data_IF_431587620598
#
_entry.id   IF_431587620598
#
_cell.length_a   1.000
_cell.length_b   1.000
_cell.length_c   1.000
_cell.angle_alpha   90.00
_cell.angle_beta   90.00
_cell.angle_gamma   90.00
#
_symmetry.space_group_name_H-M   'P 1'
#
loop_
_entity.id
_entity.type
_entity.pdbx_description
1 polymer ?
#
# COMPACT_ATOMS: atom_id res chain seq x y z
N UNK A 1 3.13 3.68 -12.35
CA UNK A 1 2.20 4.62 -12.01
C UNK A 1 1.33 4.88 -10.63
N UNK A 2 1.41 5.72 -9.90
CA UNK A 2 0.90 5.85 -8.62
C UNK A 2 -0.34 7.21 -9.20
N UNK A 3 -1.16 6.73 -9.09
CA UNK A 3 -2.65 7.49 -9.21
C UNK A 3 -2.51 9.02 -8.52
N UNK A 4 -1.90 9.96 -7.26
CA UNK A 4 -1.40 10.49 -7.30
C UNK A 4 -0.47 12.01 -7.53
N UNK A 5 0.73 10.86 -8.33
CA UNK A 5 1.96 11.28 -8.30
C UNK A 5 1.44 13.14 -10.25
N UNK A 6 2.40 13.76 -9.68
CA UNK A 6 2.84 14.99 -9.94
C UNK A 6 3.64 14.62 -12.10
N UNK A 7 3.55 16.07 -12.26
CA UNK A 7 4.00 16.03 -13.30
C UNK A 7 5.34 15.19 -13.92
N UNK A 8 5.31 14.72 -15.14
CA UNK A 8 6.44 14.01 -15.50
C UNK A 8 7.90 13.91 -15.63
N UNK A 9 8.45 12.74 -15.40
CA UNK A 9 9.88 13.94 -15.58
C UNK A 9 10.59 14.29 -16.98
N UNK A 10 11.00 15.45 -16.69
CA UNK A 10 11.90 16.53 -17.65
C UNK A 10 13.04 15.88 -17.99
N UNK A 11 13.41 14.98 -18.90
CA UNK A 11 14.61 14.68 -19.04
C UNK A 11 15.30 13.56 -20.58
N UNK A 12 16.75 13.63 -21.20
CA UNK A 12 17.24 13.38 -21.97
C UNK A 12 17.65 12.09 -21.83
N UNK A 13 17.70 11.21 -20.77
CA UNK A 13 18.45 10.12 -20.49
C UNK A 13 17.61 8.79 -20.53
N UNK A 14 18.28 7.55 -21.08
CA UNK A 14 17.64 6.52 -21.35
C UNK A 14 16.71 6.26 -20.10
N UNK A 15 17.27 6.53 -18.75
CA UNK A 15 16.31 6.31 -17.41
C UNK A 15 16.01 7.23 -16.73
N UNK A 16 14.93 7.79 -16.79
CA UNK A 16 14.83 8.72 -15.87
C UNK A 16 13.96 8.51 -14.45
N UNK A 17 14.43 8.46 -13.37
CA UNK A 17 13.81 8.87 -12.28
C UNK A 17 13.29 10.00 -11.34
N UNK A 18 11.73 9.72 -11.36
CA UNK A 18 11.38 10.94 -10.42
C UNK A 18 10.32 11.05 -9.53
N UNK A 19 10.56 10.90 -8.35
CA UNK A 19 9.61 10.43 -7.37
C UNK A 19 9.23 8.73 -7.34
N UNK A 20 8.08 8.77 -8.27
CA UNK A 20 7.57 7.41 -7.77
C UNK A 20 7.28 6.72 -9.36
N UNK A 21 8.38 7.54 -10.42
CA UNK A 21 8.19 7.43 -12.08
C UNK A 21 9.80 6.96 -12.08
N UNK A 22 9.60 5.52 -12.98
CA UNK A 22 10.59 5.82 -13.99
C UNK A 22 9.78 6.01 -15.67
N UNK A 23 11.09 6.60 -16.10
CA UNK A 23 10.37 7.08 -17.17
C UNK A 23 11.65 6.13 -18.54
N UNK A 24 11.24 5.64 -19.07
CA UNK A 24 11.78 4.66 -20.14
C UNK A 24 12.02 5.08 -21.52
N UNK A 25 12.84 6.35 -22.18
CA UNK A 25 13.15 6.57 -23.27
C UNK A 25 12.80 5.80 -24.19
N UNK A 26 12.12 5.71 -25.28
CA UNK A 26 11.86 4.79 -26.74
C UNK A 26 12.49 5.19 -27.74
N UNK A 27 13.48 6.28 -27.59
CA UNK A 27 14.22 6.33 -28.54
C UNK A 27 13.38 7.23 -29.85
N UNK A 28 14.03 7.37 -31.19
CA UNK A 28 13.46 8.39 -31.98
C UNK A 28 12.71 7.62 -33.59
N UNK A 29 12.49 6.39 -33.03
CA UNK A 29 11.89 5.39 -34.00
C UNK A 29 10.56 5.58 -34.17
N UNK A 30 9.56 5.57 -35.33
CA UNK A 30 8.29 6.25 -35.24
C UNK A 30 7.55 4.65 -35.26
N UNK A 31 8.14 3.75 -34.71
CA UNK A 31 7.99 2.27 -34.92
C UNK A 31 7.34 2.09 -33.33
N UNK A 32 5.90 1.05 -33.07
CA UNK A 32 5.15 0.92 -31.60
C UNK A 32 6.58 -0.22 -31.18
N UNK A 33 7.04 0.60 -29.96
CA UNK A 33 7.85 -0.18 -28.60
C UNK A 33 7.80 -2.00 -28.76
N UNK A 34 8.34 -3.00 -28.47
CA UNK A 34 8.34 -4.31 -28.17
C UNK A 34 8.79 -4.07 -26.94
N UNK A 35 7.72 -4.50 -26.02
CA UNK A 35 8.04 -4.03 -24.84
C UNK A 35 7.84 -5.66 -23.60
N UNK A 36 8.55 -6.04 -23.21
CA UNK A 36 9.09 -7.87 -22.88
C UNK A 36 9.08 -7.41 -21.28
N UNK A 37 8.16 -7.52 -20.41
CA UNK A 37 8.45 -7.84 -18.52
C UNK A 37 9.24 -9.29 -18.77
N UNK A 38 9.99 -9.43 -17.48
CA UNK A 38 11.09 -10.40 -17.81
C UNK A 38 11.37 -10.77 -15.98
N UNK A 39 10.83 -11.70 -15.86
CA UNK A 39 10.87 -12.28 -14.10
C UNK A 39 12.36 -13.23 -13.90
N UNK A 40 12.94 -13.79 -15.30
CA UNK A 40 14.23 -14.28 -14.73
C UNK A 40 15.56 -13.67 -14.01
N UNK A 41 16.41 -14.66 -14.28
CA UNK A 41 17.98 -13.72 -13.99
C UNK A 41 18.41 -12.60 -15.24
N UNK A 42 19.64 -12.14 -14.89
CA UNK A 42 20.00 -10.87 -15.83
C UNK A 42 20.57 -11.70 -17.58
N UNK A 43 19.79 -11.94 -18.65
CA UNK A 43 20.14 -12.24 -19.61
C UNK A 43 21.37 -12.31 -20.01
N UNK A 44 22.17 -10.86 -19.54
CA UNK A 44 24.00 -10.63 -19.96
C UNK A 44 24.26 -10.08 -21.14
N UNK A 45 25.26 -9.56 -21.09
CA UNK A 45 25.59 -8.99 -22.42
C UNK A 45 26.04 -9.20 -23.51
N UNK A 46 25.76 -10.70 -23.64
CA UNK A 46 25.84 -11.80 -24.87
C UNK A 46 24.60 -12.16 -25.59
N UNK A 47 23.61 -11.16 -25.26
CA UNK A 47 22.11 -11.51 -25.34
C UNK A 47 21.65 -10.33 -26.58
N UNK A 48 22.45 -9.63 -27.22
CA UNK A 48 22.59 -8.90 -28.38
C UNK A 48 21.51 -7.32 -28.17
N UNK A 49 21.67 -6.85 -27.07
CA UNK A 49 21.03 -5.88 -26.12
C UNK A 49 22.23 -4.30 -26.18
N UNK A 50 21.81 -3.46 -26.84
CA UNK A 50 22.54 -2.32 -27.11
C UNK A 50 23.17 -1.36 -26.24
N UNK A 51 21.43 -1.22 -25.15
CA UNK A 51 21.89 -0.24 -23.92
C UNK A 51 21.54 -1.38 -22.66
N UNK A 52 22.00 -1.14 -21.76
CA UNK A 52 21.52 -2.18 -20.30
C UNK A 52 21.54 -0.58 -19.20
N UNK A 53 20.44 -0.27 -18.78
CA UNK A 53 20.58 0.84 -17.48
C UNK A 53 19.96 0.01 -16.35
N UNK A 54 20.21 0.67 -15.37
CA UNK A 54 19.52 0.12 -14.38
C UNK A 54 19.27 1.28 -12.93
N UNK A 55 17.92 2.00 -12.77
CA UNK A 55 17.33 2.81 -11.64
C UNK A 55 16.87 2.33 -10.84
N UNK A 56 17.32 2.65 -9.62
CA UNK A 56 16.80 2.71 -8.22
C UNK A 56 15.62 3.29 -8.21
N UNK A 57 14.16 2.68 -7.82
CA UNK A 57 13.10 3.67 -7.50
C UNK A 57 12.58 2.99 -5.83
N UNK A 58 11.82 3.86 -5.59
CA UNK A 58 10.97 3.68 -4.00
C UNK A 58 9.81 3.44 -4.83
N UNK A 59 8.62 2.45 -4.59
CA UNK A 59 7.08 2.54 -4.31
C UNK A 59 6.98 2.19 -3.02
N UNK A 60 5.92 3.59 -3.09
CA UNK A 60 5.54 3.65 -1.61
C UNK A 60 3.97 3.29 -1.71
N UNK A 61 3.54 2.58 -2.39
CA UNK A 61 1.85 2.46 -2.37
C UNK A 61 1.78 0.58 -2.37
N UNK A 62 3.24 0.39 -2.95
CA UNK A 62 3.69 -1.46 -2.90
C UNK A 62 2.82 -1.39 -4.35
N UNK A 63 2.40 -0.58 -5.64
CA UNK A 63 1.85 -0.75 -6.90
C UNK A 63 2.57 -0.23 -7.43
N UNK A 64 3.25 -1.22 -8.78
CA UNK A 64 4.03 -0.67 -9.99
C UNK A 64 2.97 -1.34 -11.27
N UNK A 65 3.16 0.37 -12.21
CA UNK A 65 1.92 -0.44 -13.18
C UNK A 65 2.69 0.13 -14.50
N UNK A 66 3.65 -0.80 -15.92
CA UNK A 66 3.80 -0.04 -16.52
C UNK A 66 2.84 0.59 -17.67
N UNK A 67 3.30 1.86 -17.92
CA UNK A 67 2.28 2.67 -18.58
C UNK A 67 2.78 3.24 -20.40
N UNK A 68 2.26 3.45 -21.15
CA UNK A 68 2.51 3.65 -22.36
C UNK A 68 2.58 5.79 -22.38
N UNK A 69 2.52 6.09 -23.22
CA UNK A 69 3.51 7.58 -23.53
C UNK A 69 1.97 8.35 -23.28
N UNK A 70 0.60 7.73 -23.61
CA UNK A 70 -0.63 8.53 -23.08
C UNK A 70 -1.32 7.86 -21.12
N UNK A 71 0.01 7.44 -20.55
CA UNK A 71 0.15 7.22 -19.24
C UNK A 71 -1.24 5.95 -19.09
N UNK A 72 -1.65 5.00 -20.23
CA UNK A 72 -2.49 3.83 -19.89
C UNK A 72 -1.59 2.93 -19.74
N UNK A 73 -2.62 2.28 -18.40
CA UNK A 73 -1.77 0.52 -18.32
C UNK A 73 -1.47 -0.44 -19.10
N UNK A 74 -0.62 -0.41 -20.04
CA UNK A 74 -0.24 -1.93 -21.18
C UNK A 74 -0.22 -2.91 -20.65
N UNK A 75 0.08 -3.14 -19.26
CA UNK A 75 0.05 -4.25 -18.34
C UNK A 75 -1.15 -4.20 -17.24
N UNK A 76 -1.86 -4.96 -16.86
CA UNK A 76 -2.95 -5.07 -15.70
C UNK A 76 -2.40 -5.36 -14.28
N UNK A 77 -0.77 -5.73 -14.49
CA UNK A 77 -0.33 -6.91 -13.52
C UNK A 77 0.25 -6.05 -12.72
N UNK A 78 0.16 -5.91 -11.31
CA UNK A 78 0.81 -5.05 -10.08
C UNK A 78 2.76 -6.09 -10.46
N UNK A 79 3.36 -4.82 -10.46
CA UNK A 79 4.39 -5.22 -10.71
C UNK A 79 6.00 -5.10 -9.78
N UNK A 80 5.08 -4.34 -8.71
CA UNK A 80 5.75 -4.56 -7.42
C UNK A 80 4.94 -5.78 -6.56
N UNK A 81 6.21 -6.77 -6.75
CA UNK A 81 6.06 -8.19 -6.62
C UNK A 81 6.24 -8.53 -4.68
N UNK A 82 6.93 -7.47 -4.38
CA UNK A 82 7.34 -7.61 -2.90
C UNK A 82 6.58 -6.11 -2.03
N UNK A 83 5.55 -5.70 -2.46
CA UNK A 83 4.66 -4.34 -2.24
C UNK A 83 5.91 -3.04 -2.14
N UNK A 84 5.55 -2.56 -1.17
CA UNK A 84 6.14 -1.58 -0.49
C UNK A 84 7.57 -1.19 -0.65
N UNK A 85 8.52 -0.57 -1.37
CA UNK A 85 9.87 -0.79 -0.77
C UNK A 85 10.54 -0.01 -2.34
N UNK A 86 11.26 -0.65 -2.01
CA UNK A 86 12.82 -0.21 -3.21
C UNK A 86 13.47 -1.35 -4.25
N UNK A 87 13.06 -0.87 -5.31
CA UNK A 87 13.03 -1.75 -6.67
C UNK A 87 14.00 -0.82 -7.61
N UNK A 88 14.94 -2.40 -8.40
CA UNK A 88 15.90 -1.83 -9.14
C UNK A 88 14.85 -2.15 -10.41
N UNK A 89 15.06 -0.99 -10.92
CA UNK A 89 14.24 -1.21 -13.14
C UNK A 89 15.46 -1.56 -13.58
N UNK A 90 15.77 -2.49 -14.40
CA UNK A 90 16.78 -2.87 -15.43
C UNK A 90 16.28 -2.88 -16.73
N UNK A 91 16.53 -2.14 -17.70
CA UNK A 91 15.91 -2.16 -18.97
C UNK A 91 17.23 -2.42 -19.96
N UNK A 92 16.99 -3.84 -20.70
CA UNK A 92 17.98 -3.63 -21.80
C UNK A 92 17.08 -3.07 -22.76
N UNK A 93 17.75 -2.51 -23.75
CA UNK A 93 17.04 -2.14 -24.99
C UNK A 93 18.00 -2.28 -26.04
N UNK A 94 17.23 -2.42 -27.66
CA UNK A 94 17.95 -2.10 -28.68
C UNK A 94 16.86 -1.79 -30.10
N UNK A 95 17.69 -1.24 -31.16
CA UNK A 95 17.04 -0.91 -32.11
C UNK A 95 16.35 0.38 -31.80
N UNK A 96 16.65 1.28 -31.07
CA UNK A 96 15.90 2.74 -30.25
C UNK A 96 15.71 3.47 -31.43
N UNK A 97 17.10 3.80 -32.19
CA UNK A 97 17.56 4.56 -33.09
C UNK A 97 17.17 4.44 -34.76
N UNK A 98 16.50 2.90 -34.77
CA UNK A 98 17.02 2.37 -36.43
C UNK A 98 15.41 2.31 -36.67
N UNK A 99 15.78 3.23 -37.83
CA UNK A 99 14.11 4.11 -39.01
C UNK A 99 13.39 1.88 -39.10
N UNK A 100 13.82 1.34 -39.39
CA UNK A 100 13.71 0.27 -40.04
C UNK A 100 13.13 -0.96 -39.37
N UNK A 101 13.40 -0.51 -37.98
CA UNK A 101 12.91 -1.57 -36.51
C UNK A 101 12.31 -1.15 -35.54
N UNK A 102 11.65 -1.70 -35.10
CA UNK A 102 10.62 -1.72 -33.83
C UNK A 102 11.86 -1.49 -32.62
N UNK A 103 11.75 -1.16 -31.76
CA UNK A 103 12.68 -0.91 -30.77
C UNK A 103 12.04 -2.41 -29.69
N UNK A 104 13.20 -2.41 -28.99
CA UNK A 104 12.77 -3.81 -27.74
C UNK A 104 13.45 -3.40 -26.85
N UNK A 105 12.57 -3.57 -25.54
CA UNK A 105 13.00 -3.29 -24.45
C UNK A 105 12.36 -4.66 -23.43
N UNK A 106 13.65 -5.10 -22.63
CA UNK A 106 12.91 -6.06 -21.86
C UNK A 106 13.39 -5.28 -20.39
N UNK A 107 12.56 -5.19 -19.51
CA UNK A 107 11.97 -4.67 -18.04
C UNK A 107 11.80 -5.79 -17.40
N UNK A 108 13.09 -5.71 -16.13
CA UNK A 108 13.09 -6.05 -15.30
C UNK A 108 13.14 -5.49 -13.89
N UNK A 109 11.96 -5.58 -13.07
CA UNK A 109 11.65 -5.18 -11.67
C UNK A 109 11.93 -6.18 -10.82
N UNK A 110 12.92 -5.69 -10.15
CA UNK A 110 13.51 -6.42 -8.68
C UNK A 110 13.94 -5.76 -8.09
N UNK A 111 13.07 -6.88 -6.63
CA UNK A 111 13.25 -6.40 -5.26
C UNK A 111 14.27 -6.43 -4.62
N UNK A 112 15.08 -5.23 -4.31
CA UNK A 112 15.99 -5.78 -3.30
C UNK A 112 17.11 -4.06 -3.06
N UNK A 113 17.69 -4.45 -2.11
CA UNK A 113 18.52 -3.20 -1.46
C UNK A 113 20.41 -3.46 -1.91
N UNK A 114 21.10 -2.36 -2.35
CA UNK A 114 22.08 -2.21 -2.25
C UNK A 114 22.81 -1.24 -0.90
N UNK A 115 23.54 -2.53 0.24
CA UNK A 115 23.67 -1.98 1.28
C UNK A 115 24.58 -0.83 1.30
N UNK A 116 23.70 0.03 1.80
CA UNK A 116 24.47 2.07 2.31
C UNK A 116 23.32 2.84 1.99
N UNK A 117 22.54 2.66 1.96
CA UNK A 117 21.53 3.75 2.08
C UNK A 117 21.15 3.38 3.70
N UNK A 118 20.76 5.06 4.18
CA UNK A 118 19.78 4.89 5.19
C UNK A 118 18.60 4.64 5.27
N UNK A 119 18.42 3.80 5.90
CA UNK A 119 17.20 2.78 6.12
C UNK A 119 16.16 3.89 6.04
N UNK A 120 15.07 2.94 5.08
CA UNK A 120 13.73 4.13 5.00
C UNK A 120 13.10 3.83 6.78
N UNK A 121 12.51 5.62 6.00
CA UNK A 121 11.79 6.11 7.41
C UNK A 121 10.99 4.35 8.08
N UNK A 122 11.48 4.62 9.07
CA UNK A 122 10.51 3.49 10.46
C UNK A 122 9.32 3.64 9.82
N UNK A 123 8.92 2.18 9.37
CA UNK A 123 7.40 1.96 8.95
C UNK A 123 6.78 2.09 10.67
N UNK A 124 5.71 3.34 10.69
CA UNK A 124 4.73 3.44 11.52
C UNK A 124 4.74 2.29 13.01
N UNK A 125 5.18 2.45 14.07
CA UNK A 125 5.38 1.21 14.83
C UNK A 125 3.78 2.04 15.69
N UNK A 126 3.28 0.56 16.48
CA UNK A 126 2.12 0.84 17.39
C UNK A 126 2.45 1.27 18.58
N UNK A 127 3.92 1.02 18.52
CA UNK A 127 4.27 1.65 20.00
C UNK A 127 4.33 3.43 20.31
N UNK A 128 5.18 4.15 18.70
CA UNK A 128 5.07 5.31 18.66
C UNK A 128 3.73 6.04 17.98
N UNK A 129 2.62 5.38 18.15
CA UNK A 129 1.77 5.95 17.48
C UNK A 129 0.61 6.44 18.68
N UNK A 130 -0.04 7.33 18.28
CA UNK A 130 -1.83 8.29 18.64
C UNK A 130 -2.81 7.82 17.96
N UNK A 131 -4.02 7.83 19.10
CA UNK A 131 -5.34 7.84 18.33
C UNK A 131 -5.31 6.54 17.90
N UNK A 132 -7.09 6.53 17.43
CA UNK A 132 -7.70 5.55 16.95
C UNK A 132 -6.53 4.36 15.64
N UNK A 133 -6.38 3.51 15.39
CA UNK A 133 -5.40 2.80 14.84
C UNK A 133 -5.90 2.17 13.54
N UNK A 134 -5.33 1.66 12.24
CA UNK A 134 -5.90 0.69 11.54
C UNK A 134 -4.75 0.07 10.86
N UNK A 135 -4.44 -1.25 11.21
CA UNK A 135 -3.35 -2.06 11.81
C UNK A 135 -3.67 -2.93 10.57
N UNK A 136 -2.65 -3.37 9.97
CA UNK A 136 -2.44 -4.19 8.89
C UNK A 136 -1.89 -5.41 9.51
N UNK A 137 -2.71 -6.15 9.16
CA UNK A 137 -1.84 -7.80 9.65
C UNK A 137 -1.92 -8.52 8.59
N UNK A 138 -2.53 -8.75 7.77
CA UNK A 138 -3.04 -9.71 6.41
C UNK A 138 -1.75 -9.09 5.16
N UNK A 139 -0.68 -9.40 4.66
CA UNK A 139 0.28 -9.01 3.21
C UNK A 139 0.11 -9.65 1.84
N UNK A 140 -0.99 -11.39 1.90
CA UNK A 140 -1.13 -11.70 1.06
C UNK A 140 -1.85 -10.70 -0.31
N UNK A 141 -2.82 -9.85 0.06
CA UNK A 141 -3.54 -9.33 -0.74
C UNK A 141 -3.51 -7.77 -0.79
N UNK A 142 -2.10 -7.27 -1.92
CA UNK A 142 -1.48 -5.83 -1.92
C UNK A 142 -2.69 -4.95 -2.73
N UNK A 143 -3.41 -5.34 -3.49
CA UNK A 143 -4.32 -4.77 -4.37
C UNK A 143 -5.44 -4.52 -3.31
N UNK A 144 -6.15 -5.48 -2.73
CA UNK A 144 -7.73 -5.02 -1.69
C UNK A 144 -6.70 -4.08 -0.64
N UNK A 145 -5.69 -3.97 -0.19
CA UNK A 145 -5.31 -3.09 0.98
C UNK A 145 -5.31 -1.56 0.06
N UNK A 146 -4.37 -1.81 -1.06
CA UNK A 146 -4.43 -0.64 -1.75
C UNK A 146 -6.27 -0.04 -1.95
N UNK A 147 -7.26 -0.52 -2.09
CA UNK A 147 -8.31 0.07 -2.40
C UNK A 147 -9.08 -0.02 -1.06
N UNK A 148 -8.51 -0.52 -0.01
CA UNK A 148 -9.36 -0.06 1.32
C UNK A 148 -8.47 1.48 1.58
N UNK A 149 -7.21 1.65 1.39
CA UNK A 149 -6.78 3.08 1.70
C UNK A 149 -7.44 3.66 0.86
N UNK A 150 -7.57 3.47 -0.02
CA UNK A 150 -8.36 4.60 -1.21
C UNK A 150 -9.71 4.88 -0.98
N UNK A 151 -10.78 3.77 0.04
CA UNK A 151 -12.19 4.05 0.33
C UNK A 151 -11.51 4.88 1.57
N UNK A 152 -10.95 4.47 2.13
CA UNK A 152 -10.38 5.33 3.86
C UNK A 152 -10.42 6.66 3.57
N UNK A 153 -9.17 7.15 2.39
CA UNK A 153 -9.09 8.12 2.15
C UNK A 153 -10.48 9.51 1.51
N UNK A 154 -11.40 8.65 1.01
CA UNK A 154 -12.69 8.99 0.68
C UNK A 154 -13.69 9.30 2.10
N UNK A 155 -13.72 8.26 2.76
CA UNK A 155 -14.30 8.34 3.75
C UNK A 155 -13.80 9.58 5.19
N UNK A 156 -12.74 10.01 5.20
CA UNK A 156 -11.53 10.29 5.79
C UNK A 156 -12.36 12.20 5.52
N UNK A 157 -12.12 12.51 4.16
CA UNK A 157 -12.74 13.45 3.58
C UNK A 157 -13.88 13.87 3.69
N UNK A 158 -14.63 13.29 3.82
CA UNK A 158 -16.43 13.49 3.87
C UNK A 158 -16.46 13.45 5.56
N UNK A 159 -15.96 12.54 6.17
CA UNK A 159 -16.30 12.94 7.54
C UNK A 159 -15.70 13.25 8.71
N UNK A 160 -14.16 13.71 8.60
CA UNK A 160 -13.14 14.05 9.11
C UNK A 160 -12.76 12.58 10.29
N UNK A 161 -12.33 11.23 10.04
CA UNK A 161 -12.07 10.40 11.04
C UNK A 161 -11.10 10.19 10.89
N UNK A 162 -10.08 10.77 11.74
CA UNK A 162 -8.62 10.63 11.82
C UNK A 162 -8.32 9.28 12.28
N UNK A 163 -8.00 8.25 11.14
CA UNK A 163 -7.29 7.13 11.39
C UNK A 163 -5.89 7.03 11.26
N UNK A 164 -4.96 7.02 12.34
CA UNK A 164 -3.99 6.22 12.16
C UNK A 164 -3.19 5.25 11.63
N UNK A 165 -3.02 4.60 10.07
CA UNK A 165 -2.36 3.91 9.78
C UNK A 165 -0.95 3.35 10.15
N UNK A 166 -1.70 1.69 10.06
CA UNK A 166 0.12 0.86 10.50
C UNK A 166 0.26 -0.16 9.72
N UNK A 167 1.05 0.11 8.41
CA UNK A 167 1.69 -0.77 7.64
C UNK A 167 2.65 -1.20 7.85
N UNK A 168 3.01 -1.92 9.03
CA UNK A 168 4.54 -2.66 9.07
C UNK A 168 4.75 -4.07 8.88
N UNK A 169 5.16 -4.96 8.29
CA UNK A 169 5.47 -6.22 8.01
C UNK A 169 5.43 -7.01 9.27
N UNK A 170 6.31 -6.00 10.47
CA UNK A 170 6.37 -6.68 11.74
C UNK A 170 4.85 -7.37 12.63
N UNK A 171 3.76 -7.09 12.04
CA UNK A 171 2.91 -7.11 12.40
C UNK A 171 2.25 -8.79 11.59
N UNK A 172 2.42 -9.39 10.81
CA UNK A 172 2.20 -10.11 10.40
C UNK A 172 1.11 -11.09 10.65
N UNK A 173 0.00 -11.07 10.63
CA UNK A 173 -0.31 -12.99 11.31
C UNK A 173 -0.48 -12.39 12.91
N UNK A 174 -0.07 -11.53 13.27
CA UNK A 174 -0.36 -11.02 14.98
C UNK A 174 -1.70 -10.66 15.11
N UNK A 175 -2.28 -11.32 16.16
CA UNK A 175 -3.85 -11.90 16.93
C UNK A 175 -4.22 -10.14 17.54
N UNK A 176 -5.68 -9.59 17.67
CA UNK A 176 -5.86 -8.71 18.12
C UNK A 176 -5.15 -8.53 19.75
N UNK A 177 -4.81 -9.52 20.34
CA UNK A 177 -4.17 -9.79 21.77
C UNK A 177 -2.55 -9.23 21.92
N UNK A 178 -1.98 -9.83 20.90
CA UNK A 178 -0.76 -9.37 19.97
C UNK A 178 -0.32 -7.86 19.86
N UNK A 179 -1.30 -7.07 19.05
CA UNK A 179 -1.56 -5.83 18.49
C UNK A 179 -1.89 -5.22 19.59
N UNK A 180 -2.51 -5.16 20.62
CA UNK A 180 -2.90 -4.57 21.73
C UNK A 180 -2.00 -4.53 22.57
N UNK A 181 -1.37 -5.70 22.95
CA UNK A 181 0.03 -6.06 23.90
C UNK A 181 1.06 -4.79 23.77
N UNK A 182 1.06 -4.19 22.43
CA UNK A 182 1.71 -3.10 22.21
C UNK A 182 2.06 -1.77 22.08
N UNK A 183 0.62 -1.33 22.84
CA UNK A 183 0.20 -0.53 22.58
C UNK A 183 0.67 0.44 23.97
N UNK A 184 1.11 1.57 24.19
CA UNK A 184 1.93 2.12 25.12
C UNK A 184 1.00 2.21 25.83
N UNK A 185 1.15 2.46 27.41
CA UNK A 185 0.23 3.07 28.98
C UNK A 185 1.01 3.78 29.34
N UNK A 186 0.46 5.04 29.94
CA UNK A 186 0.89 5.54 31.16
C UNK A 186 0.93 5.14 32.38
N UNK A 187 1.00 5.76 33.54
CA UNK A 187 1.59 5.21 34.63
C UNK A 187 0.31 4.78 35.61
N UNK A 188 -1.03 5.15 34.77
CA UNK A 188 -2.07 5.06 35.29
C UNK A 188 -3.21 4.14 34.71
N UNK A 189 -1.95 3.28 33.84
CA UNK A 189 -2.46 2.36 33.19
C UNK A 189 -3.65 2.88 31.58
N UNK A 190 -3.37 3.55 31.34
CA UNK A 190 -4.38 4.35 30.07
C UNK A 190 -3.60 4.02 28.80
N UNK A 191 -4.32 3.43 27.79
CA UNK A 191 -3.49 3.34 26.80
C UNK A 191 -3.15 4.42 25.96
N UNK A 192 -2.69 4.75 25.05
CA UNK A 192 -2.23 5.80 24.04
C UNK A 192 -3.36 5.94 23.18
N UNK A 193 -4.07 4.84 23.02
CA UNK A 193 -5.39 4.57 22.22
C UNK A 193 -6.11 3.29 22.47
N UNK A 194 -7.45 4.00 22.41
CA UNK A 194 -8.67 3.38 22.62
C UNK A 194 -9.21 2.33 21.63
N UNK A 195 -9.13 2.44 20.79
CA UNK A 195 -10.13 1.52 19.47
C UNK A 195 -8.88 1.51 18.99
N UNK A 196 -8.99 0.00 18.11
CA UNK A 196 -8.16 -0.32 16.97
C UNK A 196 -8.66 -1.37 16.17
N UNK A 197 -8.43 -0.98 14.73
CA UNK A 197 -9.17 -1.43 13.73
C UNK A 197 -8.06 -2.20 13.20
N UNK A 198 -8.53 -3.81 13.29
CA UNK A 198 -7.51 -4.56 12.31
C UNK A 198 -7.88 -4.96 10.93
N UNK A 199 -7.17 -4.92 10.13
CA UNK A 199 -7.03 -5.73 8.72
C UNK A 199 -6.73 -6.40 8.71
N UNK A 200 -7.37 -7.71 8.93
CA UNK A 200 -6.55 -8.89 8.68
C UNK A 200 -6.68 -10.00 7.56
N UNK A 201 -6.49 -10.94 7.20
CA UNK A 201 -6.80 -11.64 5.63
C UNK A 201 -8.70 -11.57 5.28
N UNK A 202 -9.52 -11.38 6.46
CA UNK A 202 -11.15 -11.62 6.12
C UNK A 202 -11.53 -10.27 5.97
N UNK A 203 -10.89 -9.22 6.17
CA UNK A 203 -11.04 -7.86 6.12
C UNK A 203 -10.53 -7.53 4.54
N UNK A 204 -9.43 -8.37 4.08
CA UNK A 204 -9.13 -8.19 2.71
C UNK A 204 -9.57 -8.93 1.16
N UNK A 205 -10.32 -10.06 1.88
CA UNK A 205 -11.28 -10.68 0.88
C UNK A 205 -12.37 -10.86 1.26
N UNK A 206 -13.10 -9.55 1.27
CA UNK A 206 -14.41 -9.28 0.85
C UNK A 206 -14.36 -7.44 0.64
N UNK A 207 -15.00 -7.18 -0.19
CA UNK A 207 -15.51 -5.32 -0.94
C UNK A 207 -16.45 -4.92 0.32
N UNK A 208 -16.97 -5.32 1.34
CA UNK A 208 -17.27 -4.24 2.36
C UNK A 208 -16.14 -4.12 3.26
N UNK A 209 -15.14 -4.42 3.51
CA UNK A 209 -13.81 -4.37 3.75
C UNK A 209 -14.42 -4.65 5.58
N UNK A 210 -14.83 -5.61 6.47
CA UNK A 210 -14.96 -6.14 7.47
C UNK A 210 -14.00 -5.78 8.16
N UNK A 211 -13.39 -4.83 9.08
CA UNK A 211 -11.97 -4.51 9.58
C UNK A 211 -12.62 -5.44 11.21
N UNK A 212 -11.78 -5.73 12.13
CA UNK A 212 -11.92 -6.56 12.90
C UNK A 212 -11.83 -5.29 14.52
N UNK A 213 -13.04 -4.66 14.91
CA UNK A 213 -12.50 -3.87 15.78
C UNK A 213 -12.41 -4.05 17.25
N UNK A 214 -11.21 -3.66 17.97
CA UNK A 214 -11.09 -3.91 19.26
C UNK A 214 -10.85 -3.17 20.44
N UNK A 215 -11.71 -2.87 21.48
CA UNK A 215 -11.62 -1.95 22.41
C UNK A 215 -10.62 -2.31 22.90
N UNK A 216 -9.59 -1.38 23.66
CA UNK A 216 -8.27 -1.40 24.14
C UNK A 216 -8.57 -0.67 25.68
N UNK A 217 -9.49 -0.17 25.82
CA UNK A 217 -10.16 0.61 27.21
C UNK A 217 -9.55 -0.40 28.70
N UNK A 218 -8.88 0.13 29.65
CA UNK A 218 -8.60 -0.74 31.03
C UNK A 218 -10.03 -1.03 31.52
N UNK A 219 -10.40 -1.80 32.12
CA UNK A 219 -11.52 -2.40 32.41
C UNK A 219 -12.59 -3.10 31.87
N UNK A 220 -12.56 -2.84 30.36
CA UNK A 220 -13.35 -3.15 29.35
C UNK A 220 -13.18 -4.43 28.82
N UNK A 221 -14.26 -5.41 28.96
CA UNK A 221 -13.93 -6.65 28.49
C UNK A 221 -14.96 -7.07 27.04
N UNK A 222 -15.53 -5.66 26.75
CA UNK A 222 -16.51 -6.18 25.11
C UNK A 222 -15.48 -6.68 24.46
N UNK A 223 -16.31 -7.71 23.84
CA UNK A 223 -15.63 -8.98 22.54
C UNK A 223 -15.13 -7.95 21.36
N UNK A 224 -14.43 -8.12 20.63
CA UNK A 224 -14.02 -7.63 19.60
C UNK A 224 -15.04 -8.18 18.40
N UNK A 225 -15.12 -7.42 17.38
CA UNK A 225 -16.61 -7.66 16.25
C UNK A 225 -16.29 -6.74 15.18
N UNK A 226 -16.77 -7.76 13.70
CA UNK A 226 -16.25 -6.77 12.59
C UNK A 226 -17.39 -5.94 12.28
N UNK A 227 -16.77 -4.60 11.50
CA UNK A 227 -17.89 -3.38 11.39
C UNK A 227 -16.81 -3.69 9.60
N UNK A 228 -17.90 -3.12 8.92
CA UNK A 228 -17.58 -2.62 7.65
C UNK A 228 -16.79 -1.17 7.12
N UNK A 229 -15.48 -0.58 6.39
CA UNK A 229 -14.82 0.36 6.53
C UNK A 229 -15.85 1.86 6.47
N UNK A 230 -16.85 1.63 5.92
CA UNK A 230 -17.75 2.67 6.04
C UNK A 230 -18.54 2.52 7.69
N UNK A 231 -18.60 2.14 8.36
CA UNK A 231 -19.53 2.44 9.31
C UNK A 231 -18.05 2.29 10.39
N UNK A 232 -17.25 1.87 10.23
CA UNK A 232 -16.11 1.88 10.99
C UNK A 232 -15.70 3.78 11.48
N UNK A 233 -15.75 4.11 10.33
CA UNK A 233 -15.20 5.93 10.23
C UNK A 233 -16.09 6.97 11.10
N UNK A 234 -17.89 5.99 11.09
CA UNK A 234 -18.68 6.75 11.92
C UNK A 234 -18.64 6.00 13.89
N UNK A 235 -17.94 4.85 13.66
CA UNK A 235 -17.66 4.43 15.25
C UNK A 235 -16.43 5.42 15.52
N UNK A 236 -15.20 5.22 14.95
CA UNK A 236 -14.08 6.42 15.29
C UNK A 236 -14.82 7.56 16.07
N UNK A 237 -15.66 8.64 14.97
CA UNK A 237 -16.17 10.09 14.90
C UNK A 237 -16.80 9.99 16.91
N UNK A 238 -17.89 8.59 16.75
CA UNK A 238 -18.53 8.87 17.69
C UNK A 238 -18.19 8.36 19.12
N UNK A 239 -17.38 7.26 19.53
CA UNK A 239 -16.13 7.41 19.94
C UNK A 239 -15.02 8.49 21.00
N UNK A 240 -14.86 9.01 20.13
CA UNK A 240 -13.59 10.25 20.11
C UNK A 240 -14.46 11.15 20.92
N UNK A 241 -15.79 11.63 19.78
CA UNK A 241 -16.97 12.75 20.81
C UNK A 241 -17.60 12.11 22.60
N UNK A 242 -17.31 11.16 21.97
CA UNK A 242 -18.06 9.93 23.36
C UNK A 242 -19.73 10.34 23.71
N UNK A 243 -20.06 10.27 22.37
CA UNK A 243 -21.69 10.22 21.88
C UNK A 243 -22.29 8.27 21.95
N UNK A 244 -21.45 7.66 21.96
CA UNK A 244 -21.72 6.23 22.19
C UNK A 244 -20.68 5.49 22.62
N UNK A 245 -20.92 4.47 23.54
CA UNK A 245 -19.44 3.56 24.24
C UNK A 245 -19.16 2.03 23.46
N UNK A 246 -18.19 1.53 23.20
CA UNK A 246 -18.24 0.18 22.45
C UNK A 246 -19.51 -0.69 22.32
N UNK A 247 -20.00 -1.21 23.90
CA UNK A 247 -20.69 -2.26 23.70
C UNK A 247 -22.08 -1.71 23.22
N UNK A 248 -22.61 -0.33 22.69
CA UNK A 248 -23.78 -0.35 22.09
C UNK A 248 -23.33 -0.73 20.70
N UNK A 249 -22.68 -0.44 20.07
CA UNK A 249 -22.16 -1.32 18.60
C UNK A 249 -22.17 -2.70 18.83
N UNK A 250 -21.26 -3.47 19.56
CA UNK A 250 -21.10 -4.88 19.84
C UNK A 250 -22.36 -5.51 19.58
N UNK A 251 -23.73 -4.51 20.52
CA UNK A 251 -24.85 -5.49 20.28
C UNK A 251 -25.84 -4.77 18.92
N UNK A 252 -25.42 -3.93 17.84
CA UNK A 252 -25.84 -3.84 16.60
C UNK A 252 -25.35 -4.72 15.53
N UNK A 253 -24.84 -5.57 16.42
CA UNK A 253 -23.82 -6.61 15.38
C UNK A 253 -24.86 -7.65 14.49
N UNK A 254 -25.27 -7.28 13.27
CA UNK A 254 -26.15 -8.73 12.15
C UNK A 254 -25.52 -9.94 12.72
N UNK A 255 -26.48 -10.77 12.21
CA UNK A 255 -26.64 -12.04 12.01
C UNK A 255 -25.02 -12.65 11.84
N UNK A 256 -24.77 -12.61 10.76
CA UNK A 256 -23.54 -12.54 10.16
C UNK A 256 -22.19 -12.15 11.04
N UNK A 257 -22.39 -11.56 12.10
CA UNK A 257 -21.47 -11.10 12.92
C UNK A 257 -20.82 -9.54 12.08
N UNK A 258 -21.10 -8.51 11.63
CA UNK A 258 -20.51 -7.81 10.76
C UNK A 258 -21.32 -6.32 11.08
N UNK A 259 -20.78 -5.70 11.54
CA UNK A 259 -21.97 -4.10 11.89
C UNK A 259 -21.84 -3.34 10.73
N UNK A 260 -22.88 -2.36 10.31
CA UNK A 260 -22.74 -2.10 8.77
C UNK A 260 -23.60 -0.60 8.63
N UNK A 261 -24.19 -0.55 9.86
CA UNK A 261 -24.88 1.20 9.72
C UNK A 261 -23.92 2.34 10.28
N UNK A 262 -23.97 3.13 10.08
CA UNK A 262 -23.68 4.54 9.41
C UNK A 262 -24.15 5.38 10.31
N UNK A 263 -23.86 6.33 11.35
CA UNK A 263 -24.21 7.28 12.46
C UNK A 263 -23.86 8.59 12.19
N UNK A 264 -23.80 9.09 11.69
CA UNK A 264 -23.32 10.82 11.86
C UNK A 264 -23.86 11.70 11.79
#
# INVERSE_FOLDING_TARGET
>A
MDPDAGEPPAGDQFLTVERDWVRVEAGSSSEAPIVTLYAGGDPGPQAGWEDVEEITMVSTTGFLALCDGGYNPVHKANLATAGTGTYVIRVHASDRSSEDKKPRFLIQVIPGQRTGAEPAPPSATIEDSEGPLLVRTSFTQPQEWARLLDALDEAAQKHHAPLTVIDNPAYTGHTPAQITARIQRDDEGWPATTLVLIADEQALASAEYPVLAVNNLPDDDDAPFRITLAAASSLVVNMELSNTDFREWVQGVDADGIYREEHY
#
